data_IF_096862475963
#
_entry.id   IF_096862475963
#
_cell.length_a   1.000
_cell.length_b   1.000
_cell.length_c   1.000
_cell.angle_alpha   90.00
_cell.angle_beta   90.00
_cell.angle_gamma   90.00
#
_symmetry.space_group_name_H-M   'P 1'
#
loop_
_entity.id
_entity.type
_entity.pdbx_description
1 polymer ?
#
# COMPACT_ATOMS: atom_id res chain seq x y z
N UNK A 1 0.63 10.97 21.83
CA UNK A 1 1.06 11.69 20.24
C UNK A 1 -0.04 11.66 19.42
N UNK A 2 -0.02 12.54 18.44
CA UNK A 2 -1.19 12.77 17.66
C UNK A 2 -0.84 12.58 16.42
N UNK A 3 -1.59 11.95 15.52
CA UNK A 3 -1.45 11.52 14.19
C UNK A 3 -2.71 12.97 13.90
N UNK A 4 -2.26 13.22 11.95
CA UNK A 4 -3.20 13.66 11.42
C UNK A 4 -3.77 12.91 10.58
N UNK A 5 -4.98 12.84 10.58
CA UNK A 5 -6.31 11.84 9.37
C UNK A 5 -6.51 12.73 8.40
N UNK A 6 -6.74 12.78 6.99
CA UNK A 6 -7.37 13.12 6.53
C UNK A 6 -8.70 12.51 6.11
N UNK A 7 -8.92 11.39 6.18
CA UNK A 7 -9.60 10.74 6.77
C UNK A 7 -10.36 9.29 7.05
N UNK A 8 -11.43 9.07 7.37
CA UNK A 8 -11.91 8.15 7.64
C UNK A 8 -13.07 7.20 6.65
N UNK A 9 -13.30 6.12 5.95
CA UNK A 9 -14.52 5.29 5.02
C UNK A 9 -14.31 4.32 5.08
N UNK A 10 -15.46 4.00 4.83
CA UNK A 10 -15.76 1.98 4.88
C UNK A 10 -15.31 2.42 3.09
N UNK A 11 -15.29 1.31 2.34
CA UNK A 11 -15.49 1.04 0.74
C UNK A 11 -14.64 -0.74 0.47
N UNK A 12 -14.98 -1.06 -0.58
CA UNK A 12 -13.95 -1.66 -1.13
C UNK A 12 -13.02 -1.76 -1.35
N UNK A 13 -11.92 -2.98 -1.10
CA UNK A 13 -10.46 -3.01 -1.20
C UNK A 13 -10.39 -2.93 -2.89
N UNK A 14 -9.67 -2.23 -3.65
CA UNK A 14 -9.52 -2.11 -5.35
C UNK A 14 -8.21 -2.58 -5.26
N UNK A 15 -7.41 -2.86 -5.09
CA UNK A 15 -5.94 -3.08 -4.92
C UNK A 15 -5.11 -4.35 -4.34
N UNK A 16 -4.53 -4.90 -5.22
CA UNK A 16 -3.84 -6.12 -4.40
C UNK A 16 -4.65 -7.69 -4.55
N UNK A 17 -4.14 -8.01 -3.61
CA UNK A 17 -4.51 -10.14 -4.01
C UNK A 17 -6.10 -10.05 -3.10
N UNK A 18 -6.13 -8.89 -2.22
CA UNK A 18 -7.34 -8.64 -1.21
C UNK A 18 -8.46 -7.68 -1.93
N UNK A 19 -8.29 -7.66 -2.70
CA UNK A 19 -9.68 -6.85 -4.41
C UNK A 19 -10.83 -7.59 -3.82
N UNK A 20 -11.83 -6.44 -3.20
CA UNK A 20 -13.42 -7.29 -3.48
C UNK A 20 -13.41 -7.07 -1.95
N UNK A 21 -12.65 -6.86 -0.92
CA UNK A 21 -12.74 -6.98 0.46
C UNK A 21 -13.35 -6.08 1.24
N UNK A 22 -14.62 -5.47 1.77
CA UNK A 22 -14.87 -4.19 2.49
C UNK A 22 -13.69 -4.42 3.50
N UNK A 23 -13.21 -3.38 3.65
CA UNK A 23 -12.58 -2.67 4.35
C UNK A 23 -12.49 -1.25 5.04
N UNK A 24 -12.29 -0.85 6.23
CA UNK A 24 -11.73 0.67 6.73
C UNK A 24 -10.80 0.98 6.62
N UNK A 25 -11.01 2.42 5.76
CA UNK A 25 -9.46 2.73 5.52
C UNK A 25 -9.38 3.33 6.57
N UNK A 26 -8.47 3.67 6.91
CA UNK A 26 -7.73 5.39 7.85
C UNK A 26 -6.61 5.70 6.77
N UNK A 27 -6.89 7.29 6.65
CA UNK A 27 -6.00 7.98 5.33
C UNK A 27 -5.22 8.79 6.11
N UNK A 28 -3.93 8.99 6.03
CA UNK A 28 -2.91 9.71 7.00
C UNK A 28 -2.56 10.57 6.20
N UNK A 29 -2.30 11.76 6.65
CA UNK A 29 -1.41 12.81 5.97
C UNK A 29 -0.31 13.12 6.15
N UNK A 30 0.47 13.74 4.69
CA UNK A 30 2.39 13.81 4.61
C UNK A 30 2.26 12.16 4.36
N UNK A 31 3.58 12.58 3.60
CA UNK A 31 4.34 11.65 2.91
C UNK A 31 5.66 12.01 2.71
N UNK A 32 6.48 10.99 2.49
CA UNK A 32 7.78 11.46 2.51
C UNK A 32 8.51 11.22 1.17
N UNK A 33 7.60 10.35 -0.16
CA UNK A 33 8.20 10.66 -1.12
C UNK A 33 6.96 11.71 -2.20
N UNK A 34 6.83 11.87 -3.52
CA UNK A 34 6.20 13.10 -4.44
C UNK A 34 6.17 12.10 -5.64
N UNK A 35 5.13 11.16 -5.98
CA UNK A 35 4.34 10.45 -7.48
C UNK A 35 3.91 11.10 -7.95
N UNK A 36 4.39 11.05 -9.17
CA UNK A 36 3.64 11.61 -10.18
C UNK A 36 2.35 11.77 -10.55
N UNK A 37 1.46 10.18 -10.13
CA UNK A 37 0.49 9.79 -10.15
C UNK A 37 -0.19 9.64 -8.92
N UNK A 38 0.41 10.67 -7.72
CA UNK A 38 -0.24 10.63 -6.74
C UNK A 38 -1.85 11.37 -6.61
N UNK A 39 -2.93 10.24 -6.73
CA UNK A 39 -4.04 10.95 -6.32
C UNK A 39 -4.83 11.59 -4.93
N UNK A 40 -3.92 11.65 -3.87
CA UNK A 40 -4.44 12.27 -2.40
C UNK A 40 -3.69 13.60 -2.37
N UNK A 41 -4.63 14.38 -1.82
CA UNK A 41 -4.55 15.43 -1.37
C UNK A 41 -4.08 15.21 0.08
N UNK A 42 -2.99 15.75 0.43
CA UNK A 42 -2.05 15.49 1.93
C UNK A 42 -2.90 16.95 3.29
N UNK A 43 -3.63 17.74 2.61
CA UNK A 43 -2.76 19.39 2.94
C UNK A 43 -4.24 19.06 4.27
N UNK A 44 -5.07 18.80 4.02
CA UNK A 44 -6.30 18.76 4.88
C UNK A 44 -6.57 17.90 6.06
N UNK A 45 -6.50 17.58 7.08
CA UNK A 45 -7.35 16.41 8.43
C UNK A 45 -6.95 17.38 9.73
N UNK A 46 -7.85 16.11 10.15
CA UNK A 46 -7.99 16.10 11.74
C UNK A 46 -7.11 15.31 12.83
N UNK A 47 -6.49 16.35 13.80
CA UNK A 47 -5.32 15.53 14.86
C UNK A 47 -6.48 14.77 15.32
N UNK A 48 -5.78 13.86 15.80
CA UNK A 48 -5.97 12.56 16.71
C UNK A 48 -5.46 12.12 17.56
N UNK A 49 -5.08 12.02 19.25
CA UNK A 49 -5.14 11.51 19.63
C UNK A 49 -5.46 9.63 19.82
N UNK A 50 -4.31 8.88 19.62
CA UNK A 50 -4.97 7.01 19.83
C UNK A 50 -6.02 6.83 20.39
N UNK A 51 -6.72 7.58 21.89
CA UNK A 51 -8.00 7.44 22.10
C UNK A 51 -9.37 7.79 21.03
N UNK A 52 -8.87 9.06 20.61
CA UNK A 52 -9.96 10.05 19.94
C UNK A 52 -9.90 9.20 18.99
N UNK A 53 -9.00 8.55 17.85
CA UNK A 53 -9.39 8.09 17.03
C UNK A 53 -9.84 6.54 17.32
N UNK A 54 -10.12 5.62 18.08
CA UNK A 54 -10.55 4.07 18.55
C UNK A 54 -11.59 5.09 18.75
N UNK A 55 -12.48 5.79 19.82
CA UNK A 55 -13.31 6.30 19.90
C UNK A 55 -14.32 6.92 18.94
N UNK A 56 -13.94 7.32 17.78
CA UNK A 56 -15.00 8.07 16.82
C UNK A 56 -14.34 6.87 15.72
N UNK A 57 -14.26 6.05 15.93
CA UNK A 57 -14.23 4.60 14.81
C UNK A 57 -15.24 3.60 15.47
N UNK A 58 -15.32 3.39 16.94
CA UNK A 58 -16.14 2.43 17.47
C UNK A 58 -17.65 2.82 17.39
N UNK A 59 -17.78 4.47 17.54
CA UNK A 59 -18.78 5.17 17.70
C UNK A 59 -20.13 4.81 16.51
N UNK A 60 -18.66 5.03 14.65
CA UNK A 60 -19.60 5.07 14.49
C UNK A 60 -19.62 3.95 13.29
N UNK A 61 -18.51 2.61 13.60
CA UNK A 61 -17.90 1.26 12.81
C UNK A 61 -18.57 0.04 13.59
N UNK A 62 -18.71 -0.76 13.20
CA UNK A 62 -18.55 -2.28 13.67
C UNK A 62 -17.45 -3.10 13.07
N UNK A 63 -15.95 -2.61 13.72
CA UNK A 63 -15.56 -3.60 13.29
C UNK A 63 -15.12 -5.07 12.94
N UNK A 64 -16.02 -5.91 13.49
CA UNK A 64 -16.32 -7.14 12.96
C UNK A 64 -17.26 -7.58 11.72
N UNK A 65 -17.39 -5.99 11.14
CA UNK A 65 -18.45 -6.75 9.48
C UNK A 65 -17.13 -6.04 8.65
N UNK A 66 -15.58 -5.70 9.06
CA UNK A 66 -14.54 -5.72 7.61
C UNK A 66 -14.12 -6.47 7.95
N UNK A 67 -13.93 -6.60 7.07
CA UNK A 67 -11.87 -7.60 6.25
C UNK A 67 -10.86 -7.19 7.20
N UNK A 68 -10.95 -6.04 7.11
CA UNK A 68 -9.04 -5.45 8.23
C UNK A 68 -9.88 -3.39 7.79
N UNK A 69 -8.80 -3.11 9.12
CA UNK A 69 -8.64 -1.84 8.58
C UNK A 69 -7.64 -1.75 7.94
N UNK A 70 -7.51 -0.69 6.74
CA UNK A 70 -6.67 -0.48 6.04
C UNK A 70 -6.15 0.93 6.70
N UNK A 71 -4.50 0.54 6.81
CA UNK A 71 -3.96 1.75 7.18
C UNK A 71 -2.99 2.57 5.71
N UNK A 72 -3.88 3.74 5.33
CA UNK A 72 -3.10 4.23 4.15
C UNK A 72 -3.10 5.67 4.31
N UNK A 73 -2.93 6.53 3.09
CA UNK A 73 -2.83 7.64 2.67
C UNK A 73 -1.79 8.27 2.27
N UNK A 74 -0.93 9.24 2.66
CA UNK A 74 0.34 9.38 2.25
C UNK A 74 1.47 8.46 2.89
N UNK A 75 2.22 8.67 3.40
CA UNK A 75 2.84 7.89 4.24
C UNK A 75 2.58 6.92 5.68
N UNK A 76 1.52 5.89 5.90
CA UNK A 76 0.99 5.70 7.37
C UNK A 76 2.33 5.48 8.29
N UNK A 77 3.63 5.39 7.75
CA UNK A 77 4.72 4.41 8.85
C UNK A 77 6.09 6.13 9.00
N UNK A 78 5.19 7.47 8.58
CA UNK A 78 5.32 8.42 9.25
C UNK A 78 5.26 8.46 10.87
N UNK A 79 3.76 7.95 10.58
CA UNK A 79 3.27 8.21 12.27
C UNK A 79 3.26 7.18 13.01
N UNK A 80 4.09 5.90 12.97
CA UNK A 80 4.83 4.73 13.24
C UNK A 80 4.60 4.83 14.95
N UNK A 81 4.95 5.53 15.43
CA UNK A 81 5.16 6.29 17.27
C UNK A 81 3.43 6.18 17.47
N UNK A 82 2.62 6.96 16.90
CA UNK A 82 1.20 6.76 17.37
C UNK A 82 0.38 5.48 17.09
N UNK A 83 0.82 4.91 15.80
CA UNK A 83 0.15 3.93 15.40
C UNK A 83 0.53 2.54 16.68
N UNK A 84 2.09 2.73 17.09
CA UNK A 84 2.68 1.88 18.59
C UNK A 84 1.63 1.84 19.75
N UNK A 85 0.71 3.38 19.51
CA UNK A 85 -0.25 3.31 20.84
C UNK A 85 -1.84 3.29 20.26
N UNK A 86 -2.13 3.10 19.32
CA UNK A 86 -3.25 2.95 18.37
C UNK A 86 -3.95 1.60 18.34
N UNK A 87 -2.72 0.75 17.87
CA UNK A 87 -2.86 -0.79 17.25
C UNK A 87 -3.22 -1.62 18.15
N UNK A 88 -2.63 -1.68 19.25
CA UNK A 88 -3.49 -2.17 20.31
C UNK A 88 -4.94 -1.96 20.89
N UNK A 89 -5.36 -0.77 20.57
CA UNK A 89 -6.93 -0.84 20.72
C UNK A 89 -7.89 -1.40 19.90
N UNK A 90 -7.45 -1.57 18.74
CA UNK A 90 -8.13 -2.57 17.41
C UNK A 90 -7.47 -3.60 17.50
N UNK A 91 -6.66 -4.13 18.03
CA UNK A 91 -6.31 -5.85 17.93
C UNK A 91 -6.94 -6.65 18.44
N UNK A 92 -7.50 -8.13 17.91
CA UNK A 92 -8.11 -9.47 17.51
C UNK A 92 -9.84 -8.53 17.62
N UNK A 93 -9.70 -7.71 17.10
CA UNK A 93 -11.22 -6.88 16.63
C UNK A 93 -11.77 -6.63 14.91
N UNK A 94 -10.34 -6.65 14.24
CA UNK A 94 -10.11 -7.05 12.45
C UNK A 94 -8.72 -7.43 12.66
N UNK A 95 -8.52 -7.15 11.23
CA UNK A 95 -7.09 -7.33 10.74
C UNK A 95 -6.32 -6.23 10.52
N UNK A 96 -5.38 -6.32 10.85
CA UNK A 96 -4.79 -5.02 10.19
C UNK A 96 -3.88 -4.81 8.92
N UNK A 97 -4.39 -3.94 7.64
CA UNK A 97 -3.92 -3.67 6.53
C UNK A 97 -3.12 -2.65 6.30
N UNK A 98 -1.74 -2.89 5.92
CA UNK A 98 -0.57 -1.55 5.78
C UNK A 98 -0.52 -1.56 4.52
N UNK A 99 -0.74 -0.63 3.99
CA UNK A 99 -0.09 0.63 2.59
C UNK A 99 0.70 1.22 2.87
N UNK A 100 2.20 0.79 2.32
CA UNK A 100 3.01 1.81 2.20
C UNK A 100 3.85 1.35 1.18
N UNK A 101 4.53 3.01 1.13
CA UNK A 101 5.70 3.09 0.18
C UNK A 101 7.40 2.39 0.35
N UNK A 102 7.33 1.28 1.51
CA UNK A 102 8.00 0.79 1.46
C UNK A 102 9.41 1.17 1.40
N UNK A 103 9.33 2.69 2.18
CA UNK A 103 10.93 3.60 2.33
C UNK A 103 11.44 3.03 3.65
N UNK A 104 10.44 3.49 4.05
CA UNK A 104 10.44 3.24 5.52
C UNK A 104 10.98 2.67 7.07
N UNK A 105 11.85 1.53 6.61
CA UNK A 105 11.89 0.37 6.94
C UNK A 105 12.54 0.40 8.20
N UNK A 106 12.90 1.19 8.76
CA UNK A 106 13.57 1.80 10.30
C UNK A 106 12.24 1.34 11.57
N UNK A 107 11.49 2.16 10.52
CA UNK A 107 9.70 2.29 11.09
C UNK A 107 8.56 1.52 11.21
N UNK A 108 9.07 0.34 10.60
CA UNK A 108 8.00 -1.03 10.61
C UNK A 108 8.56 -1.90 11.74
N UNK A 109 9.74 -1.98 12.15
CA UNK A 109 9.39 -2.93 13.46
C UNK A 109 8.80 -2.61 14.49
N UNK A 110 8.38 -0.99 14.66
CA UNK A 110 7.81 -0.34 15.71
C UNK A 110 6.09 -0.87 16.23
N UNK A 111 5.74 -1.63 14.95
CA UNK A 111 4.94 -2.20 14.98
C UNK A 111 3.96 -3.29 14.43
N UNK A 112 5.13 -4.15 13.59
CA UNK A 112 5.39 -5.41 12.78
C UNK A 112 3.91 -6.47 13.43
N UNK A 113 4.59 -6.07 14.87
CA UNK A 113 4.12 -7.51 15.48
C UNK A 113 1.97 -7.21 15.50
N UNK A 114 1.23 -5.80 15.02
CA UNK A 114 0.20 -5.84 14.75
C UNK A 114 -0.39 -5.81 13.64
N UNK A 115 0.72 -6.22 12.59
CA UNK A 115 0.42 -5.99 11.11
C UNK A 115 -0.14 -7.18 10.52
N UNK A 116 -1.44 -7.56 9.84
CA UNK A 116 -1.42 -8.95 9.46
C UNK A 116 -1.31 -8.92 8.26
N UNK A 117 -1.24 -7.93 7.39
CA UNK A 117 -1.01 -7.72 5.93
C UNK A 117 -0.18 -7.01 5.30
N UNK A 118 0.47 -6.61 4.55
CA UNK A 118 1.39 -5.81 3.93
C UNK A 118 1.41 -5.54 2.38
N UNK A 119 0.71 -4.66 2.12
CA UNK A 119 0.88 -4.15 0.63
C UNK A 119 1.87 -2.98 0.52
N UNK A 120 3.03 -3.68 -0.16
CA UNK A 120 4.28 -2.97 -0.18
C UNK A 120 4.55 -2.40 -1.58
N UNK A 121 4.07 -0.90 -1.42
CA UNK A 121 4.88 -0.33 -2.91
C UNK A 121 6.09 0.11 -3.31
N UNK A 122 6.53 -0.96 -4.43
CA UNK A 122 8.17 -0.73 -4.90
C UNK A 122 7.65 0.57 -5.93
N UNK A 123 8.30 1.71 -5.47
CA UNK A 123 8.16 2.79 -5.97
C UNK A 123 9.25 2.68 -7.08
N UNK A 124 8.78 2.92 -8.89
CA UNK A 124 9.41 3.37 -9.76
C UNK A 124 10.62 4.33 -10.18
N UNK A 125 11.94 4.70 -10.36
CA UNK A 125 12.30 5.79 -10.49
C UNK A 125 11.56 6.62 -11.46
N UNK A 126 11.18 6.24 -12.71
CA UNK A 126 10.86 6.44 -13.77
C UNK A 126 8.75 7.20 -13.31
N UNK A 127 8.50 7.22 -12.08
CA UNK A 127 7.23 8.03 -11.39
C UNK A 127 7.79 8.90 -10.52
N UNK A 128 8.77 8.60 -9.53
CA UNK A 128 9.11 9.65 -8.65
C UNK A 128 10.42 10.31 -8.67
N UNK A 129 11.09 10.14 -9.72
CA UNK A 129 12.36 10.69 -10.20
C UNK A 129 13.44 10.46 -8.92
N UNK A 130 13.16 9.11 -8.31
CA UNK A 130 14.40 8.82 -6.97
C UNK A 130 14.45 7.48 -7.72
N UNK A 131 15.87 7.00 -6.95
CA UNK A 131 15.64 5.52 -7.03
C UNK A 131 15.70 5.02 -5.19
N UNK A 132 15.27 4.10 -4.96
CA UNK A 132 14.56 3.42 -3.52
C UNK A 132 14.82 2.19 -3.74
N UNK A 133 15.70 1.62 -4.69
CA UNK A 133 15.51 0.41 -4.60
C UNK A 133 15.94 -0.40 -3.43
N UNK A 134 17.10 0.41 -3.21
CA UNK A 134 17.70 0.04 -1.59
C UNK A 134 16.98 0.34 -0.50
N UNK A 135 16.34 1.04 -0.38
CA UNK A 135 15.64 1.04 0.97
C UNK A 135 14.13 0.24 0.77
N UNK A 136 13.74 -0.02 -0.43
CA UNK A 136 12.85 -1.63 -0.29
C UNK A 136 13.52 -2.94 0.41
N UNK A 137 14.60 -2.87 -0.62
CA UNK A 137 15.21 -4.12 0.30
C UNK A 137 15.68 -4.15 1.59
N UNK A 138 15.88 -3.54 1.86
CA UNK A 138 16.12 -3.31 3.47
C UNK A 138 14.68 -3.70 4.15
N UNK A 139 13.79 -2.78 3.71
CA UNK A 139 12.30 -3.00 4.07
C UNK A 139 11.92 -4.65 4.09
N UNK A 140 11.97 -5.14 3.06
CA UNK A 140 11.65 -6.55 2.91
C UNK A 140 12.70 -7.43 3.56
N UNK A 141 13.64 -7.08 3.99
CA UNK A 141 14.17 -7.51 5.36
C UNK A 141 13.60 -8.33 6.52
N UNK A 142 12.84 -6.81 6.36
CA UNK A 142 11.75 -6.71 7.92
C UNK A 142 10.54 -7.01 8.15
N UNK A 143 9.93 -8.07 6.73
CA UNK A 143 8.41 -8.67 6.61
C UNK A 143 8.72 -9.41 7.25
N UNK A 144 9.95 -10.28 7.56
CA UNK A 144 9.20 -11.75 7.74
C UNK A 144 8.24 -11.95 8.89
N UNK A 145 7.50 -13.14 8.82
CA UNK A 145 6.27 -13.54 9.38
C UNK A 145 4.82 -12.79 9.13
N UNK A 146 4.85 -11.65 8.69
CA UNK A 146 3.86 -10.92 7.90
C UNK A 146 3.36 -11.21 6.57
N UNK A 147 2.06 -11.56 6.37
CA UNK A 147 1.72 -11.78 5.16
C UNK A 147 1.72 -10.82 4.47
N UNK A 148 2.84 -10.86 3.30
CA UNK A 148 3.25 -9.42 2.44
C UNK A 148 3.13 -9.67 0.88
N UNK A 149 3.31 -8.76 -0.16
CA UNK A 149 2.62 -8.87 -1.03
C UNK A 149 3.87 -7.27 -1.66
N UNK A 150 4.28 -7.72 -3.11
CA UNK A 150 4.79 -6.11 -3.33
C UNK A 150 4.08 -5.38 -4.62
N UNK A 151 3.64 -4.36 -4.79
CA UNK A 151 2.96 -3.37 -5.80
C UNK A 151 3.71 -2.67 -6.52
N UNK A 152 3.68 -2.40 -8.03
CA UNK A 152 4.21 -2.10 -8.79
C UNK A 152 3.59 -1.33 -10.01
N UNK A 153 3.22 -0.01 -9.88
CA UNK A 153 2.45 1.07 -10.03
C UNK A 153 3.16 0.93 -11.74
N UNK A 154 2.92 0.81 -13.16
CA UNK A 154 4.13 1.03 -13.58
C UNK A 154 2.62 2.06 -15.45
N UNK A 155 3.34 2.76 -16.26
CA UNK A 155 3.09 3.04 -16.89
C UNK A 155 4.14 2.92 -18.17
N UNK A 156 3.64 3.45 -19.75
CA UNK A 156 4.91 3.69 -20.99
C UNK A 156 6.15 3.58 -20.42
N UNK A 157 6.26 4.10 -19.53
CA UNK A 157 7.48 4.69 -19.05
C UNK A 157 8.47 3.62 -18.69
N UNK A 158 7.91 2.83 -18.15
CA UNK A 158 8.67 1.47 -17.11
C UNK A 158 9.82 1.25 -18.44
N UNK A 159 10.85 1.05 -17.34
CA UNK A 159 12.38 0.23 -18.27
C UNK A 159 12.45 -1.15 -17.58
N UNK A 160 13.28 -1.55 -18.77
CA UNK A 160 14.13 -2.93 -18.75
C UNK A 160 14.73 -2.63 -17.36
N UNK A 161 15.61 -1.90 -16.45
CA UNK A 161 16.45 -1.92 -15.53
C UNK A 161 15.52 -2.23 -14.35
N UNK A 162 13.95 -1.89 -14.22
CA UNK A 162 13.32 -1.31 -13.65
C UNK A 162 12.26 -2.23 -13.47
N UNK A 163 12.22 -3.42 -14.26
CA UNK A 163 11.59 -4.74 -14.25
C UNK A 163 12.47 -5.53 -13.48
N UNK A 164 13.85 -5.98 -14.26
CA UNK A 164 14.26 -6.38 -14.00
C UNK A 164 14.65 -6.58 -11.85
N UNK A 165 15.40 -5.18 -11.82
CA UNK A 165 15.55 -4.90 -10.55
C UNK A 165 14.38 -5.43 -9.88
N UNK A 166 12.83 -4.82 -10.34
CA UNK A 166 11.30 -5.10 -9.44
C UNK A 166 11.38 -6.88 -9.30
N UNK A 167 11.33 -7.57 -10.12
CA UNK A 167 11.36 -9.03 -10.38
C UNK A 167 12.67 -9.67 -9.39
N UNK A 168 13.64 -9.23 -9.48
CA UNK A 168 14.85 -9.76 -8.51
C UNK A 168 14.48 -9.15 -7.20
N UNK A 169 13.94 -8.49 -6.63
CA UNK A 169 13.61 -8.60 -5.21
C UNK A 169 12.48 -9.03 -5.09
N UNK A 170 11.37 -9.37 -5.82
CA UNK A 170 10.41 -10.29 -5.28
C UNK A 170 10.95 -11.99 -5.10
N UNK A 171 11.78 -12.09 -6.15
CA UNK A 171 12.81 -13.34 -6.02
C UNK A 171 13.57 -13.83 -4.82
N UNK A 172 14.33 -12.74 -4.73
CA UNK A 172 15.54 -12.60 -3.61
C UNK A 172 14.49 -13.08 -2.15
N UNK A 173 13.34 -12.42 -1.78
CA UNK A 173 12.75 -12.42 -0.76
C UNK A 173 11.57 -13.03 -0.12
N UNK A 174 11.45 -13.98 -1.88
CA UNK A 174 9.96 -14.74 -2.15
C UNK A 174 8.49 -14.14 -1.85
N UNK A 175 8.60 -12.97 -2.33
CA UNK A 175 7.45 -12.06 -2.30
C UNK A 175 6.39 -12.10 -3.68
N UNK A 176 5.43 -11.95 -3.89
CA UNK A 176 4.53 -11.55 -4.78
C UNK A 176 4.38 -10.49 -5.04
N UNK A 177 4.40 -10.59 -7.11
CA UNK A 177 4.54 -9.01 -7.27
C UNK A 177 3.31 -9.24 -7.93
N UNK A 178 2.34 -7.86 -7.31
CA UNK A 178 1.23 -7.29 -8.24
C UNK A 178 1.76 -6.08 -9.28
N UNK A 179 1.67 -6.23 -10.48
CA UNK A 179 1.74 -5.58 -11.28
C UNK A 179 0.23 -4.44 -11.90
N UNK A 180 0.19 -3.24 -11.47
CA UNK A 180 -0.49 -2.33 -11.69
C UNK A 180 -0.44 -1.12 -12.31
N UNK A 181 -1.28 -1.02 -13.69
CA UNK A 181 -1.60 -0.60 -14.82
C UNK A 181 -1.62 0.87 -13.91
N UNK A 182 -1.17 2.04 -13.97
CA UNK A 182 -1.37 3.58 -14.14
C UNK A 182 -2.55 3.51 -14.39
N UNK A 183 -3.97 4.37 -13.53
CA UNK A 183 -5.08 4.84 -14.19
C UNK A 183 -5.10 5.93 -14.51
N UNK A 184 -5.62 6.34 -15.51
CA UNK A 184 -6.44 7.75 -15.67
C UNK A 184 -7.56 7.94 -15.75
N UNK A 185 -8.32 8.41 -15.13
CA UNK A 185 -9.87 8.54 -14.76
C UNK A 185 -10.02 6.53 -14.08
N UNK A 186 -10.70 6.09 -15.07
CA UNK A 186 -11.49 4.95 -15.43
C UNK A 186 -10.73 4.14 -15.94
N UNK A 187 -9.77 4.73 -17.04
CA UNK A 187 -8.87 4.08 -18.21
C UNK A 187 -7.81 3.67 -17.68
N UNK A 188 -7.33 2.24 -18.07
CA UNK A 188 -5.63 2.30 -17.71
C UNK A 188 -4.86 3.07 -18.82
N UNK A 189 -3.71 3.90 -18.61
CA UNK A 189 -2.75 4.99 -19.34
C UNK A 189 -2.38 3.78 -20.13
N UNK A 190 -2.14 2.72 -20.38
CA UNK A 190 -1.49 1.55 -21.27
C UNK A 190 -2.47 0.48 -21.64
N UNK A 191 -2.25 -0.35 -22.75
CA UNK A 191 -3.50 -0.88 -23.34
C UNK A 191 -3.15 -2.68 -22.62
N UNK A 192 -3.86 -3.24 -22.89
CA UNK A 192 -3.94 -4.92 -22.73
C UNK A 192 -2.62 -5.67 -23.33
N UNK A 193 -2.47 -5.07 -24.32
CA UNK A 193 -1.22 -5.66 -25.35
C UNK A 193 0.23 -5.43 -24.38
N UNK A 194 0.28 -4.03 -24.30
CA UNK A 194 1.33 -3.53 -23.27
C UNK A 194 1.49 -4.05 -21.94
N UNK A 195 0.71 -4.63 -21.30
CA UNK A 195 0.26 -4.80 -20.01
C UNK A 195 0.95 -6.75 -20.10
N UNK A 196 0.20 -7.22 -21.10
CA UNK A 196 0.77 -8.67 -21.36
C UNK A 196 2.41 -8.65 -21.47
N UNK A 197 2.86 -8.08 -22.24
CA UNK A 197 4.30 -7.76 -22.79
C UNK A 197 4.64 -7.54 -21.55
N UNK A 198 4.44 -6.50 -20.21
CA UNK A 198 5.24 -6.40 -19.14
C UNK A 198 4.89 -7.93 -18.23
N UNK A 199 4.20 -8.33 -18.21
CA UNK A 199 3.67 -9.44 -17.23
C UNK A 199 4.58 -10.51 -18.22
N UNK A 200 4.45 -10.56 -19.07
CA UNK A 200 5.87 -11.88 -19.93
C UNK A 200 6.94 -11.36 -19.54
N UNK A 201 7.80 -10.01 -19.45
CA UNK A 201 9.11 -9.98 -19.17
C UNK A 201 9.38 -10.25 -17.34
N UNK A 202 8.28 -9.44 -16.16
CA UNK A 202 8.25 -10.14 -14.94
C UNK A 202 8.46 -11.80 -14.69
N UNK A 203 7.34 -12.11 -15.46
CA UNK A 203 6.76 -13.44 -15.49
C UNK A 203 8.82 -14.73 -15.81
N UNK A 204 9.14 -13.99 -16.71
CA UNK A 204 10.19 -15.03 -17.18
C UNK A 204 11.57 -14.57 -15.79
N UNK A 205 11.87 -13.67 -15.45
CA UNK A 205 12.55 -13.23 -14.39
C UNK A 205 12.01 -14.29 -12.75
N UNK A 206 10.86 -14.20 -12.69
CA UNK A 206 9.97 -14.46 -11.50
C UNK A 206 8.13 -14.53 -11.73
N UNK A 207 8.42 -16.01 -11.64
CA UNK A 207 6.85 -16.87 -12.21
C UNK A 207 5.39 -16.02 -10.87
N UNK A 208 5.68 -15.87 -9.82
CA UNK A 208 5.33 -15.47 -8.99
C UNK A 208 4.88 -14.16 -9.06
N UNK A 209 4.19 -13.20 -9.61
CA UNK A 209 3.47 -12.18 -10.28
C UNK A 209 2.24 -12.30 -11.15
N UNK A 210 1.57 -11.66 -10.84
CA UNK A 210 0.05 -11.24 -11.10
C UNK A 210 -0.14 -10.00 -11.61
N UNK A 211 -0.92 -9.25 -12.65
CA UNK A 211 -1.41 -8.41 -13.10
C UNK A 211 -2.90 -8.25 -12.37
N UNK A 212 -2.94 -6.59 -11.66
CA UNK A 212 -4.31 -6.45 -10.81
C UNK A 212 -4.01 -5.16 -10.98
N UNK A 213 -5.55 -4.55 -12.23
CA UNK A 213 -5.77 -3.14 -12.20
C UNK A 213 -6.30 -2.33 -10.65
N UNK A 214 -6.49 -1.18 -10.70
CA UNK A 214 -7.15 -0.42 -9.76
C UNK A 214 -8.70 -0.56 -9.91
N UNK A 215 -9.02 -1.82 -9.45
CA UNK A 215 -10.72 -2.16 -9.38
C UNK A 215 -11.65 -1.37 -9.09
N UNK A 216 -11.32 -0.10 -8.18
CA UNK A 216 -12.09 0.81 -7.37
C UNK A 216 -12.75 1.46 -8.45
N UNK A 217 -11.61 1.89 -9.26
CA UNK A 217 -11.79 3.18 -10.40
C UNK A 217 -12.97 2.36 -11.48
N UNK A 218 -12.86 1.02 -11.99
CA UNK A 218 -13.73 0.47 -12.45
C UNK A 218 -15.18 0.40 -11.83
N UNK A 219 -15.36 0.58 -10.73
CA UNK A 219 -16.72 0.39 -10.16
C UNK A 219 -17.16 1.82 -9.48
N UNK A 220 -16.11 2.32 -9.68
CA UNK A 220 -16.76 4.02 -9.48
C UNK A 220 -16.56 4.01 -7.93
N UNK A 221 -16.04 3.51 -6.83
CA UNK A 221 -15.89 3.62 -5.40
C UNK A 221 -14.96 3.94 -4.84
N UNK A 222 -14.81 4.52 -3.48
CA UNK A 222 -13.80 5.65 -3.17
C UNK A 222 -12.50 4.25 -3.00
#
# INVERSE_FOLDING_TARGET
MEAKINEIFSSIQGEGPVVGYKQLFIRFCGCNLHCDYCDTEFRQGTCFSPQELYSKIASEYDLSTFHSISLTGGEPLISAEFLKDFLPLVQGKTKIYLETNATLFDKLPIIKDYIDIISADIKLPTSTGKNTFDLHRKFFEKVDGVQTFAKIVFDKNITNEEIETCANIGKDFGIELVLQPKMIGDKMSVNSDFCNSILDKFSSIYPNVRLIPQVHKFLNVR
#
